data_IF_513748171804
#
_entry.id   IF_513748171804
#
_cell.length_a   1.000
_cell.length_b   1.000
_cell.length_c   1.000
_cell.angle_alpha   90.00
_cell.angle_beta   90.00
_cell.angle_gamma   90.00
#
_symmetry.space_group_name_H-M   'P 1'
#
loop_
_entity.id
_entity.type
_entity.pdbx_description
1 polymer ?
#
# COMPACT_ATOMS: atom_id res chain seq x y z
N UNK A 1 -1.68 -7.28 -14.66
CA UNK A 1 -3.15 -7.84 -13.71
C UNK A 1 -2.72 -7.77 -12.55
N UNK A 2 -1.15 -7.85 -11.92
CA UNK A 2 -0.65 -7.86 -10.64
C UNK A 2 -1.09 -6.72 -10.52
N UNK A 3 -0.43 -5.17 -10.83
CA UNK A 3 -1.25 -4.37 -9.92
C UNK A 3 -2.74 -3.47 -9.14
N UNK A 4 -3.68 -4.43 -9.74
CA UNK A 4 -5.03 -4.40 -9.27
C UNK A 4 -5.46 -5.35 -8.09
N UNK A 5 -4.27 -6.31 -8.53
CA UNK A 5 -4.26 -7.35 -7.22
C UNK A 5 -3.56 -6.49 -5.59
N UNK A 6 -2.50 -5.96 -6.20
CA UNK A 6 -1.97 -5.49 -5.04
C UNK A 6 -2.75 -3.65 -4.20
N UNK A 7 -3.38 -3.58 -5.51
CA UNK A 7 -4.41 -2.37 -4.83
C UNK A 7 -5.74 -2.94 -4.08
N UNK A 8 -6.44 -4.62 -4.42
CA UNK A 8 -7.53 -5.29 -3.63
C UNK A 8 -6.37 -5.10 -2.36
N UNK A 9 -5.53 -5.89 -2.20
CA UNK A 9 -4.63 -6.80 -0.96
C UNK A 9 -4.07 -5.22 -0.21
N UNK A 10 -4.13 -4.28 -0.42
CA UNK A 10 -3.75 -2.61 0.08
C UNK A 10 -5.10 -2.27 0.66
N UNK A 11 -6.40 -2.65 0.01
CA UNK A 11 -7.50 -2.33 0.63
C UNK A 11 -7.96 -3.38 1.92
N UNK A 12 -7.61 -4.58 1.56
CA UNK A 12 -7.83 -5.44 2.82
C UNK A 12 -7.15 -5.10 4.17
N UNK A 13 -5.71 -4.65 3.59
CA UNK A 13 -4.80 -4.23 4.93
C UNK A 13 -4.75 -3.02 5.32
N UNK A 14 -5.32 -2.10 4.45
CA UNK A 14 -5.97 -1.03 5.09
C UNK A 14 -7.23 -0.89 6.20
N UNK A 15 -8.41 -1.97 5.79
CA UNK A 15 -9.80 -2.24 5.98
C UNK A 15 -9.14 -2.93 7.51
N UNK A 16 -8.12 -4.00 7.27
CA UNK A 16 -8.19 -4.74 8.79
C UNK A 16 -7.68 -4.01 9.87
N UNK A 17 -6.32 -2.83 9.37
CA UNK A 17 -5.81 -2.16 10.78
C UNK A 17 -6.89 -1.54 11.08
N UNK A 18 -7.30 -0.25 10.25
CA UNK A 18 -8.59 0.63 10.97
C UNK A 18 -9.42 0.53 11.56
N UNK A 19 -9.74 -1.48 11.09
CA UNK A 19 -11.32 -1.90 12.08
C UNK A 19 -10.37 -2.22 13.32
N UNK A 20 -8.84 -3.03 13.95
CA UNK A 20 -8.42 -3.42 14.79
C UNK A 20 -8.42 -1.96 15.35
N UNK A 21 -7.98 -0.20 14.99
CA UNK A 21 -7.24 0.64 15.88
C UNK A 21 -8.11 1.59 15.55
N UNK A 22 -9.58 1.66 15.76
CA UNK A 22 -10.60 3.05 15.70
C UNK A 22 -10.34 3.77 16.32
N UNK A 23 -9.67 3.84 17.57
CA UNK A 23 -9.72 4.86 18.37
C UNK A 23 -8.28 6.12 17.85
N UNK A 24 -7.54 5.71 16.59
CA UNK A 24 -6.12 5.80 16.40
C UNK A 24 -5.77 6.14 15.13
N UNK A 25 -7.22 7.09 14.44
CA UNK A 25 -7.01 7.43 12.56
C UNK A 25 -5.46 7.46 11.81
N UNK A 26 -4.62 8.23 12.46
CA UNK A 26 -3.47 8.26 11.92
C UNK A 26 -2.17 7.26 12.25
N UNK A 27 -2.19 6.92 13.17
CA UNK A 27 -1.49 5.73 13.35
C UNK A 27 -2.03 4.35 12.66
N UNK A 28 -3.44 4.01 12.48
CA UNK A 28 -3.61 3.01 11.59
C UNK A 28 -3.08 3.20 10.33
N UNK A 29 -3.61 4.84 9.79
CA UNK A 29 -2.77 5.19 8.31
C UNK A 29 -1.45 4.78 8.23
N UNK A 30 -0.52 5.46 8.99
CA UNK A 30 0.72 5.34 9.13
C UNK A 30 0.84 3.68 8.81
N UNK A 31 0.41 3.09 10.18
CA UNK A 31 0.92 1.70 9.94
C UNK A 31 0.75 0.67 8.97
N UNK A 32 -1.04 0.93 8.46
CA UNK A 32 -1.23 0.52 6.72
C UNK A 32 -0.58 0.73 5.59
N UNK A 33 0.01 2.21 5.94
CA UNK A 33 0.57 2.73 4.75
C UNK A 33 2.09 2.12 4.77
N UNK A 34 2.69 1.98 5.80
CA UNK A 34 4.29 1.27 5.83
C UNK A 34 3.77 -0.33 5.40
N UNK A 35 2.63 -1.28 5.80
CA UNK A 35 2.43 -2.52 5.52
C UNK A 35 2.83 -2.24 4.04
N UNK A 36 1.97 -1.74 3.11
CA UNK A 36 1.84 -1.16 1.89
C UNK A 36 2.69 -1.50 0.98
N UNK A 37 2.99 -0.66 1.52
CA UNK A 37 4.79 -0.28 1.00
C UNK A 37 5.65 -1.17 0.62
N UNK A 38 6.16 -1.69 2.32
CA UNK A 38 6.95 -2.59 2.29
C UNK A 38 6.11 -4.27 1.74
N UNK A 39 4.62 -4.78 1.43
CA UNK A 39 4.39 -5.72 0.56
C UNK A 39 4.44 -5.20 -0.66
N UNK A 40 4.21 -4.21 -1.12
CA UNK A 40 4.32 -3.47 -3.17
C UNK A 40 5.68 -3.72 -3.01
N UNK A 41 6.81 -3.73 -2.33
CA UNK A 41 8.10 -3.41 -2.87
C UNK A 41 8.70 -4.97 -2.63
N UNK A 42 8.11 -5.68 -1.85
CA UNK A 42 8.13 -7.54 -1.98
C UNK A 42 7.89 -8.07 -3.29
N UNK A 43 6.87 -7.52 -3.50
CA UNK A 43 5.90 -7.86 -4.59
C UNK A 43 6.93 -7.81 -6.32
N UNK A 44 7.41 -6.35 -5.70
CA UNK A 44 8.17 -5.75 -7.26
C UNK A 44 9.22 -6.47 -7.16
N UNK A 45 9.81 -6.62 -6.16
CA UNK A 45 11.36 -7.67 -6.10
C UNK A 45 10.94 -9.37 -6.66
N UNK A 46 10.21 -9.51 -6.10
CA UNK A 46 10.15 -11.12 -6.33
C UNK A 46 9.57 -11.32 -8.10
N UNK A 47 8.43 -10.20 -8.42
CA UNK A 47 8.19 -10.25 -9.78
C UNK A 47 9.01 -9.69 -10.55
N UNK A 48 10.05 -9.04 -10.21
CA UNK A 48 10.99 -8.51 -11.14
C UNK A 48 11.75 -9.15 -11.44
N UNK A 49 12.06 -10.43 -10.88
CA UNK A 49 12.89 -11.81 -10.64
C UNK A 49 12.56 -12.54 -11.84
N UNK A 50 10.84 -12.81 -12.13
CA UNK A 50 10.14 -14.09 -12.75
C UNK A 50 9.64 -13.20 -14.27
N UNK A 51 8.89 -12.05 -13.66
CA UNK A 51 7.89 -12.06 -14.90
C UNK A 51 8.78 -10.56 -15.75
N UNK A 52 9.25 -9.62 -15.29
CA UNK A 52 9.84 -8.52 -16.31
C UNK A 52 11.17 -8.23 -16.61
N UNK A 53 10.81 -9.08 -17.99
CA UNK A 53 12.11 -8.83 -19.33
C UNK A 53 12.50 -7.37 -19.00
N UNK A 54 13.50 -6.89 -17.94
CA UNK A 54 14.04 -6.00 -18.38
C UNK A 54 14.91 -5.90 -19.51
N UNK A 55 14.15 -5.99 -20.64
CA UNK A 55 15.70 -5.92 -21.77
C UNK A 55 16.79 -5.22 -21.50
N UNK A 56 17.93 -5.80 -21.68
CA UNK A 56 19.19 -5.72 -21.27
C UNK A 56 19.60 -4.41 -21.65
N UNK A 57 19.06 -3.58 -22.31
CA UNK A 57 19.19 -2.25 -22.78
C UNK A 57 18.40 -1.50 -21.71
N UNK A 58 17.67 -1.65 -21.04
CA UNK A 58 17.01 -0.53 -20.05
C UNK A 58 18.07 -0.68 -19.06
N UNK A 59 18.67 -1.98 -18.30
CA UNK A 59 20.15 -1.93 -17.55
C UNK A 59 21.31 -1.11 -17.85
N UNK A 60 21.23 -1.06 -18.67
CA UNK A 60 22.58 -0.08 -19.44
C UNK A 60 22.61 1.70 -19.62
N UNK A 61 20.96 1.75 -19.90
CA UNK A 61 21.00 3.74 -19.92
C UNK A 61 20.20 4.16 -18.79
N UNK A 62 19.50 2.96 -17.92
CA UNK A 62 18.61 3.34 -16.57
C UNK A 62 18.67 3.88 -15.35
N UNK A 63 19.08 4.93 -15.16
CA UNK A 63 19.35 5.26 -13.80
C UNK A 63 18.68 4.12 -13.06
N UNK A 64 18.81 3.14 -12.26
CA UNK A 64 18.37 2.17 -11.26
C UNK A 64 17.73 2.47 -10.08
N UNK A 65 18.79 3.51 -9.87
CA UNK A 65 18.65 4.25 -8.29
C UNK A 65 17.28 5.10 -8.62
N UNK A 66 16.87 5.89 -9.39
CA UNK A 66 16.34 7.00 -9.90
C UNK A 66 14.55 6.29 -9.33
N UNK A 67 14.84 5.23 -10.53
CA UNK A 67 13.60 3.96 -10.63
C UNK A 67 12.64 3.82 -9.37
N UNK A 68 13.61 3.02 -8.58
CA UNK A 68 13.53 2.12 -7.65
C UNK A 68 13.07 3.71 -6.62
N UNK A 69 13.74 4.75 -6.60
CA UNK A 69 12.89 6.13 -5.87
C UNK A 69 11.98 6.26 -6.04
N UNK A 70 11.83 6.69 -7.29
CA UNK A 70 10.28 7.07 -7.83
C UNK A 70 9.35 5.75 -7.55
N UNK A 71 9.68 4.64 -7.81
CA UNK A 71 8.60 3.41 -7.39
C UNK A 71 8.10 3.54 -6.20
N UNK A 72 8.96 3.88 -5.21
CA UNK A 72 8.55 3.93 -3.89
C UNK A 72 8.06 5.11 -3.36
N UNK A 73 8.36 6.22 -4.02
CA UNK A 73 7.84 7.33 -3.60
C UNK A 73 5.76 7.29 -4.21
N UNK A 74 6.00 6.63 -5.42
CA UNK A 74 4.60 6.64 -5.93
C UNK A 74 3.72 5.06 -5.01
N UNK A 75 4.41 4.50 -4.81
CA UNK A 75 3.92 3.32 -3.81
C UNK A 75 3.31 3.66 -2.59
N UNK A 76 4.84 4.54 -2.16
CA UNK A 76 3.82 5.35 -0.52
C UNK A 76 2.62 6.31 -0.93
N UNK A 77 2.87 7.07 -1.63
CA UNK A 77 1.92 7.66 -1.54
C UNK A 77 0.42 7.41 -2.26
N UNK A 78 0.41 6.50 -2.89
CA UNK A 78 -0.96 5.76 -3.17
C UNK A 78 -1.20 5.05 -1.85
N UNK A 79 -0.28 4.31 -1.49
CA UNK A 79 -0.45 3.10 -0.07
C UNK A 79 -1.28 4.25 1.29
N UNK A 80 -0.64 6.11 1.39
CA UNK A 80 -0.93 6.04 2.02
C UNK A 80 -2.52 7.13 1.85
N UNK A 81 -2.69 7.38 0.47
CA UNK A 81 -4.25 7.84 -0.22
C UNK A 81 -5.06 6.42 0.45
N UNK A 82 -4.99 5.57 -0.42
CA UNK A 82 -5.75 4.58 0.47
C UNK A 82 -6.28 4.46 1.35
N UNK A 83 -4.94 4.30 2.34
CA UNK A 83 -5.54 3.99 3.92
C UNK A 83 -6.14 5.08 4.52
N UNK A 84 -5.70 6.61 4.10
CA UNK A 84 -6.50 7.39 4.70
C UNK A 84 -8.06 7.17 3.59
N UNK A 85 -7.94 7.00 2.28
CA UNK A 85 -9.84 6.53 2.32
C UNK A 85 -10.40 5.48 2.98
N UNK A 86 -9.87 4.24 3.01
CA UNK A 86 -10.27 3.24 3.89
C UNK A 86 -10.63 3.29 4.92
N UNK A 87 -9.80 4.22 6.02
CA UNK A 87 -10.24 4.62 7.04
C UNK A 87 -11.31 5.38 7.42
N UNK A 88 -11.40 6.31 6.42
CA UNK A 88 -12.70 7.18 6.48
C UNK A 88 -14.12 6.67 5.87
N UNK A 89 -14.16 5.59 5.05
CA UNK A 89 -14.89 4.56 4.57
C UNK A 89 -15.17 3.77 5.59
N UNK A 90 -14.71 3.24 6.27
CA UNK A 90 -14.74 2.68 8.06
C UNK A 90 -15.22 3.42 8.89
N UNK A 91 -14.49 4.43 8.98
CA UNK A 91 -15.48 5.57 10.05
C UNK A 91 -16.73 6.04 9.89
N UNK A 92 -17.09 6.15 8.89
CA UNK A 92 -18.82 6.60 7.88
C UNK A 92 -19.33 5.63 8.40
N UNK A 93 -18.74 4.06 7.93
CA UNK A 93 -19.99 3.13 8.09
C UNK A 93 -19.81 2.51 9.41
N UNK A 94 -19.04 2.57 10.13
CA UNK A 94 -18.87 2.07 11.73
C UNK A 94 -19.94 2.72 11.91
N UNK A 95 -21.10 2.37 12.78
CA UNK A 95 -22.18 2.77 13.78
C UNK A 95 -21.54 3.67 14.91
N UNK A 96 -22.18 4.99 15.37
CA UNK A 96 -21.51 5.46 16.06
C UNK A 96 -22.37 5.23 17.49
N UNK A 97 -22.08 3.82 17.94
CA UNK A 97 -22.61 3.20 19.04
C UNK A 97 -22.18 2.00 19.35
N UNK A 98 -21.08 1.63 19.69
CA UNK A 98 -20.71 0.79 20.64
C UNK A 98 -19.61 1.16 21.90
N UNK A 99 -20.82 1.83 22.19
CA UNK A 99 -20.41 2.64 23.86
C UNK A 99 -20.66 0.91 24.23
N UNK A 100 -19.24 0.33 24.56
CA UNK A 100 -19.80 -1.11 25.26
C UNK A 100 -19.33 -0.50 26.64
N UNK A 101 -19.83 -0.45 27.68
CA UNK A 101 -20.15 -0.99 28.93
C UNK A 101 -19.48 -2.25 28.95
#
# INVERSE_FOLDING_TARGET
>A
MIPYLLSGLSILIAGGIHWKLPNSFWKASFLSTVAIVVLSLLFIFVFQSNYLGLDERTLENGNMGGAVLLVSGLVSFFGLLISVLVGYFLKAIRPSGIEHN
#
